data_IF_158794485805
#
_entry.id   IF_158794485805
#
_cell.length_a   1.000
_cell.length_b   1.000
_cell.length_c   1.000
_cell.angle_alpha   90.00
_cell.angle_beta   90.00
_cell.angle_gamma   90.00
#
_symmetry.space_group_name_H-M   'P 1'
#
loop_
_entity.id
_entity.type
_entity.pdbx_description
1 polymer ?
#
# COMPACT_ATOMS: atom_id res chain seq x y z
N UNK A 1 7.19 10.44 -14.87
CA UNK A 1 6.59 11.81 -14.30
C UNK A 1 8.05 12.14 -13.45
N UNK A 2 7.80 13.48 -13.24
CA UNK A 2 9.44 14.35 -12.82
C UNK A 2 10.08 13.17 -11.86
N UNK A 3 9.56 12.43 -10.82
CA UNK A 3 9.98 11.33 -10.04
C UNK A 3 10.82 10.62 -10.74
N UNK A 4 10.16 9.77 -11.47
CA UNK A 4 10.93 8.72 -12.42
C UNK A 4 11.66 9.22 -13.75
N UNK A 5 11.91 10.28 -14.23
CA UNK A 5 12.68 10.66 -14.82
C UNK A 5 14.02 11.33 -13.81
N UNK A 6 13.67 11.72 -12.87
CA UNK A 6 14.74 12.06 -11.89
C UNK A 6 15.73 11.02 -11.77
N UNK A 7 14.81 9.86 -11.05
CA UNK A 7 15.00 8.87 -10.79
C UNK A 7 16.16 7.69 -12.05
N UNK A 8 16.31 7.14 -13.59
CA UNK A 8 16.55 7.28 -14.83
C UNK A 8 17.92 8.17 -14.74
N UNK A 9 18.00 9.46 -14.52
CA UNK A 9 18.59 10.45 -14.24
C UNK A 9 19.79 9.77 -13.72
N UNK A 10 19.29 9.34 -12.33
CA UNK A 10 20.24 9.66 -11.05
C UNK A 10 21.60 8.23 -11.24
N UNK A 11 21.46 7.12 -11.91
CA UNK A 11 22.21 6.26 -12.20
C UNK A 11 22.51 5.33 -11.07
N UNK A 12 21.14 4.77 -10.44
CA UNK A 12 21.32 3.70 -9.31
C UNK A 12 21.72 4.63 -7.67
N UNK A 13 21.58 5.77 -7.73
CA UNK A 13 21.89 6.63 -6.69
C UNK A 13 20.25 6.69 -5.77
N UNK A 14 19.67 6.18 -6.46
CA UNK A 14 18.30 6.51 -5.60
C UNK A 14 17.96 5.11 -4.52
N UNK A 15 17.42 5.59 -3.63
CA UNK A 15 16.92 4.63 -2.43
C UNK A 15 15.63 4.55 -2.35
N UNK A 16 14.72 3.38 -2.46
CA UNK A 16 13.46 3.51 -1.94
C UNK A 16 13.59 2.49 -0.43
N UNK A 17 12.37 3.12 0.25
CA UNK A 17 12.46 2.33 1.84
C UNK A 17 10.92 1.43 1.87
N UNK A 18 11.07 0.10 2.45
CA UNK A 18 10.19 -0.67 2.90
C UNK A 18 9.68 -0.62 4.48
N UNK A 19 8.79 -1.06 4.86
CA UNK A 19 8.62 -1.89 6.37
C UNK A 19 9.00 -2.96 6.92
N UNK A 20 8.98 -3.76 5.71
CA UNK A 20 9.80 -5.31 5.68
C UNK A 20 10.81 -5.68 4.43
N UNK A 21 10.82 -7.27 4.49
CA UNK A 21 11.59 -7.76 3.34
C UNK A 21 9.64 -8.49 2.97
N UNK A 22 9.69 -8.60 1.47
CA UNK A 22 8.28 -9.40 0.82
C UNK A 22 7.05 -8.28 1.19
N UNK A 23 7.15 -7.29 1.84
CA UNK A 23 6.04 -6.34 1.68
C UNK A 23 5.86 -5.55 1.05
N UNK A 24 4.24 -5.12 0.51
CA UNK A 24 4.13 -4.39 -0.40
C UNK A 24 4.88 -3.29 -1.09
N UNK A 25 5.24 -2.08 0.22
CA UNK A 25 6.25 -1.58 -0.23
C UNK A 25 7.95 -2.28 -1.12
N UNK A 26 8.37 -3.12 -0.22
CA UNK A 26 9.31 -4.23 -1.17
C UNK A 26 9.27 -4.29 -2.70
N UNK A 27 8.03 -4.56 -2.56
CA UNK A 27 7.82 -5.49 -4.12
C UNK A 27 7.04 -4.18 -4.52
N UNK A 28 5.99 -3.31 -4.86
CA UNK A 28 5.70 -2.42 -5.24
C UNK A 28 7.30 -1.55 -5.98
N UNK A 29 7.77 -0.90 -4.73
CA UNK A 29 9.70 -0.31 -5.25
C UNK A 29 10.28 -1.25 -6.63
N UNK A 30 10.27 -2.18 -6.18
CA UNK A 30 11.09 -2.94 -6.94
C UNK A 30 10.64 -3.70 -8.40
N UNK A 31 9.38 -3.27 -8.38
CA UNK A 31 8.60 -3.52 -9.41
C UNK A 31 8.62 -2.06 -10.58
N UNK A 32 8.11 -1.00 -9.74
CA UNK A 32 8.74 0.21 -10.44
C UNK A 32 10.33 0.14 -10.83
N UNK A 33 10.76 -0.15 -9.90
CA UNK A 33 12.13 0.23 -9.97
C UNK A 33 12.62 -0.59 -11.61
N UNK A 34 12.22 -1.77 -11.42
CA UNK A 34 12.34 -2.33 -12.65
C UNK A 34 11.96 -2.11 -14.12
N UNK A 35 10.55 -2.09 -14.03
CA UNK A 35 9.39 -1.71 -15.18
C UNK A 35 9.87 -0.12 -15.65
N UNK A 36 10.67 0.83 -14.74
CA UNK A 36 10.47 1.58 -15.36
C UNK A 36 12.06 2.57 -15.40
N UNK A 37 12.72 1.32 -15.42
CA UNK A 37 14.61 1.39 -15.87
C UNK A 37 15.07 2.61 -14.69
N UNK A 38 14.44 2.69 -13.74
CA UNK A 38 14.49 3.57 -12.56
C UNK A 38 16.00 3.20 -11.42
N UNK A 39 16.33 1.96 -11.55
CA UNK A 39 17.72 1.48 -10.89
C UNK A 39 17.68 2.02 -9.23
N UNK A 40 16.76 1.71 -8.42
CA UNK A 40 16.71 2.24 -7.41
C UNK A 40 16.94 1.07 -5.81
N UNK A 41 17.82 1.26 -5.25
CA UNK A 41 18.20 0.10 -4.31
C UNK A 41 17.04 0.52 -3.35
N UNK A 42 16.87 -0.69 -2.99
CA UNK A 42 15.55 -1.16 -1.50
C UNK A 42 16.71 -1.02 -0.18
N UNK A 43 16.06 -0.25 0.61
CA UNK A 43 16.53 -0.15 2.05
C UNK A 43 15.15 -0.77 2.83
N UNK A 44 15.26 -1.88 3.84
CA UNK A 44 14.56 -2.54 4.44
C UNK A 44 14.18 -1.69 5.83
N UNK A 45 13.23 -1.23 6.35
CA UNK A 45 13.10 -0.96 8.18
C UNK A 45 12.21 -1.82 8.75
N UNK A 46 12.36 -2.12 9.77
CA UNK A 46 11.88 -2.36 10.86
C UNK A 46 9.88 -1.78 10.87
N UNK A 47 10.05 -1.60 10.31
CA UNK A 47 8.27 -1.04 10.55
C UNK A 47 7.81 0.37 9.38
N UNK A 48 7.12 1.15 9.60
CA UNK A 48 6.76 2.07 8.76
C UNK A 48 7.17 3.39 9.38
N UNK A 49 7.10 3.40 10.56
CA UNK A 49 8.20 4.74 11.74
C UNK A 49 9.44 5.49 10.95
N UNK A 50 9.67 4.12 11.40
CA UNK A 50 11.37 4.14 11.27
C UNK A 50 11.96 4.64 9.60
N UNK A 51 10.99 4.05 8.69
CA UNK A 51 11.07 3.96 7.21
C UNK A 51 10.81 5.55 6.91
N UNK A 52 9.73 6.01 7.56
CA UNK A 52 9.50 7.90 7.39
C UNK A 52 10.20 8.48 7.81
N UNK A 53 10.86 8.46 9.11
CA UNK A 53 11.71 9.04 9.60
C UNK A 53 13.17 9.37 8.53
N UNK A 54 13.67 8.23 8.34
CA UNK A 54 14.76 8.02 7.01
C UNK A 54 14.29 8.76 5.79
N UNK A 55 12.89 8.86 5.84
CA UNK A 55 12.78 9.27 4.31
C UNK A 55 12.40 11.27 4.74
N UNK A 56 12.05 11.56 5.65
CA UNK A 56 11.91 12.51 6.43
C UNK A 56 13.68 13.41 6.30
N UNK A 57 14.47 12.35 6.68
CA UNK A 57 16.05 12.58 6.94
C UNK A 57 16.62 12.76 5.63
N UNK A 58 15.58 12.29 4.48
CA UNK A 58 16.81 12.28 3.18
C UNK A 58 17.37 10.81 2.64
N UNK A 59 17.43 10.43 4.01
CA UNK A 59 18.51 9.13 3.78
C UNK A 59 17.98 7.75 2.54
N UNK A 60 16.31 7.94 2.25
CA UNK A 60 15.75 7.48 1.23
C UNK A 60 15.00 8.73 0.41
N UNK A 61 15.03 8.10 -0.77
CA UNK A 61 13.87 9.15 -1.63
C UNK A 61 12.69 8.97 -2.06
N UNK A 62 12.52 7.29 -1.77
CA UNK A 62 10.83 7.00 -2.11
C UNK A 62 10.76 6.13 -0.85
N UNK A 63 9.36 6.10 -0.63
CA UNK A 63 8.40 5.02 -0.17
C UNK A 63 6.96 4.41 -0.70
N UNK A 64 6.81 3.52 -0.20
CA UNK A 64 5.28 3.30 -0.37
C UNK A 64 4.94 3.62 1.33
N UNK A 65 3.76 4.55 1.90
CA UNK A 65 3.60 4.32 2.98
C UNK A 65 1.85 4.68 3.02
N UNK A 66 1.45 4.36 4.14
CA UNK A 66 0.10 4.67 4.32
C UNK A 66 -0.56 5.46 4.61
N UNK A 67 -1.45 6.50 4.43
CA UNK A 67 -1.32 7.64 4.74
C UNK A 67 -1.74 7.46 6.14
N UNK A 68 -2.30 7.09 7.19
CA UNK A 68 -1.92 7.19 8.71
C UNK A 68 -0.62 7.92 8.74
N UNK A 69 0.53 7.10 8.46
CA UNK A 69 1.80 7.34 8.67
C UNK A 69 2.23 8.95 7.84
N UNK A 70 1.74 9.13 6.39
CA UNK A 70 1.97 10.00 5.91
C UNK A 70 1.99 11.11 5.75
N UNK A 71 0.43 11.10 6.53
CA UNK A 71 -0.27 12.48 6.08
C UNK A 71 0.38 13.74 7.50
N UNK A 72 0.76 13.47 8.55
CA UNK A 72 0.70 14.32 9.33
C UNK A 72 2.00 15.52 8.68
N UNK A 73 2.91 14.35 8.36
CA UNK A 73 3.97 14.92 7.45
C UNK A 73 4.41 15.58 6.06
N UNK A 74 2.58 15.25 5.18
CA UNK A 74 2.32 15.90 4.32
C UNK A 74 2.22 16.94 4.42
N UNK A 75 0.92 17.37 5.80
CA UNK A 75 0.68 18.26 5.81
C UNK A 75 1.60 19.45 6.77
N UNK A 76 2.48 19.08 7.63
CA UNK A 76 3.72 19.88 7.62
C UNK A 76 4.78 20.19 6.36
N UNK A 77 4.50 19.30 5.80
CA UNK A 77 5.74 19.61 4.26
C UNK A 77 6.59 19.46 4.54
N UNK A 78 7.10 18.17 4.98
CA UNK A 78 8.17 17.54 5.43
C UNK A 78 8.31 16.42 4.16
N UNK A 79 7.17 15.87 3.88
CA UNK A 79 7.54 14.69 2.55
C UNK A 79 6.32 15.29 1.24
N UNK A 80 6.35 14.68 0.10
CA UNK A 80 5.51 14.87 -0.72
C UNK A 80 4.73 13.52 -1.12
N UNK A 81 3.73 13.52 -1.92
CA UNK A 81 2.90 12.89 -2.12
C UNK A 81 2.68 12.80 -3.71
N UNK A 82 3.59 11.88 -4.23
CA UNK A 82 3.68 11.66 -6.02
C UNK A 82 2.33 11.25 -6.43
N UNK A 83 1.76 9.80 -5.78
CA UNK A 83 0.61 8.94 -6.08
C UNK A 83 0.55 8.18 -5.12
N UNK A 84 -0.96 7.97 -5.36
CA UNK A 84 -1.61 7.03 -4.78
C UNK A 84 -1.48 5.34 -5.58
N UNK A 85 -1.42 4.01 -5.23
CA UNK A 85 -2.48 3.26 -5.37
C UNK A 85 -3.85 3.09 -5.64
N UNK A 86 -4.09 2.10 -6.33
CA UNK A 86 -5.61 2.06 -6.35
C UNK A 86 -6.32 2.44 -7.53
N UNK A 87 -7.79 2.21 -7.74
CA UNK A 87 -8.42 2.28 -9.04
C UNK A 87 -8.84 4.40 -9.08
N UNK A 88 -8.81 4.77 -7.93
CA UNK A 88 -9.53 6.06 -6.96
C UNK A 88 -8.16 6.57 -6.23
N UNK A 89 -8.86 7.75 -5.97
CA UNK A 89 -7.84 9.12 -5.87
C UNK A 89 -8.30 8.48 -3.91
N UNK A 90 -7.67 8.52 -3.05
CA UNK A 90 -7.86 8.67 -1.42
C UNK A 90 -9.14 9.35 -1.29
N UNK A 91 -9.89 9.69 0.05
CA UNK A 91 -10.57 10.43 0.11
C UNK A 91 -9.89 11.31 1.17
N UNK A 92 -8.90 10.88 1.55
CA UNK A 92 -7.93 11.71 2.74
C UNK A 92 -6.97 12.96 1.63
N UNK A 93 -6.88 12.37 0.52
CA UNK A 93 -5.99 12.85 -0.32
C UNK A 93 -6.22 13.11 -1.31
N UNK A 94 -7.58 13.81 -2.03
CA UNK A 94 -8.30 13.98 -2.68
C UNK A 94 -7.65 14.56 -4.41
N UNK A 95 -6.71 15.62 -4.18
CA UNK A 95 -5.57 16.14 -4.98
C UNK A 95 -4.14 15.53 -4.95
N UNK A 96 -4.05 13.98 -4.52
CA UNK A 96 -2.98 13.10 -4.92
C UNK A 96 -3.73 12.32 -6.52
N UNK A 97 -2.81 12.43 -7.32
CA UNK A 97 -3.63 11.35 -8.61
C UNK A 97 -3.13 10.20 -8.24
N UNK A 98 -3.34 9.17 -8.74
CA UNK A 98 -3.37 7.71 -8.74
C UNK A 98 -1.86 7.46 -9.68
N UNK A 99 -1.54 6.16 -9.47
CA UNK A 99 -0.59 5.65 -10.48
C UNK A 99 -0.96 5.81 -12.04
N UNK A 100 -2.27 5.28 -12.11
CA UNK A 100 -2.68 4.91 -12.75
C UNK A 100 -3.15 6.25 -14.11
N UNK A 101 -3.46 7.09 -13.06
CA UNK A 101 -3.39 9.23 -13.71
C UNK A 101 -2.17 9.40 -14.36
N UNK A 102 -1.41 8.80 -13.36
CA UNK A 102 0.21 9.18 -14.10
C UNK A 102 0.55 8.22 -15.40
N UNK A 103 -0.47 7.71 -16.11
CA UNK A 103 0.93 6.48 -16.44
C UNK A 103 0.86 5.44 -16.47
N UNK A 104 1.06 4.74 -15.47
CA UNK A 104 1.31 3.70 -14.62
C UNK A 104 0.29 2.37 -14.34
N UNK A 105 -0.28 1.94 -15.56
CA UNK A 105 -1.63 1.49 -15.47
C UNK A 105 -1.78 -0.01 -15.37
N UNK A 106 -0.15 -0.90 -14.93
CA UNK A 106 -0.67 -2.05 -14.51
C UNK A 106 -1.05 -2.45 -13.44
N UNK A 107 -1.74 -3.75 -13.43
CA UNK A 107 -2.27 -4.18 -11.93
C UNK A 107 -1.48 -4.30 -10.72
N UNK A 108 -0.23 -4.46 -10.84
CA UNK A 108 0.62 -4.26 -9.50
C UNK A 108 0.35 -2.19 -8.94
N UNK A 109 0.25 -1.58 -10.00
CA UNK A 109 -0.11 -0.66 -9.19
C UNK A 109 -1.59 0.14 -8.69
N UNK A 110 -2.54 -1.04 -8.98
CA UNK A 110 -4.02 -0.91 -8.64
C UNK A 110 -4.25 -1.41 -7.56
N UNK A 111 -2.96 -2.60 -7.26
CA UNK A 111 -3.44 -3.03 -5.96
C UNK A 111 -3.07 -2.24 -4.29
N UNK A 112 -3.97 -2.12 -3.59
CA UNK A 112 -3.99 -1.54 -2.43
C UNK A 112 -4.21 -2.45 -0.86
N UNK A 113 -3.49 -1.89 -0.24
CA UNK A 113 -3.20 -2.18 1.43
C UNK A 113 -4.65 -2.41 1.85
N UNK A 114 -5.17 -3.64 2.26
CA UNK A 114 -6.44 -3.96 3.66
C UNK A 114 -6.01 -4.09 4.54
N UNK A 115 -6.85 -4.02 5.31
CA UNK A 115 -7.23 -4.71 6.65
C UNK A 115 -8.04 -5.73 6.78
N UNK A 116 -8.29 -7.13 7.31
CA UNK A 116 -9.30 -7.81 6.97
C UNK A 116 -8.99 -9.00 8.48
N UNK A 117 -10.11 -9.19 8.89
CA UNK A 117 -9.89 -10.38 9.88
C UNK A 117 -10.01 -11.82 9.06
N UNK A 118 -9.04 -12.90 9.97
CA UNK A 118 -8.82 -14.19 9.77
C UNK A 118 -9.56 -14.84 10.48
N UNK A 119 -10.33 -15.46 10.27
CA UNK A 119 -10.56 -16.95 11.70
C UNK A 119 -9.55 -18.62 11.16
N UNK A 120 -9.28 -19.52 12.14
CA UNK A 120 -8.28 -20.63 11.98
C UNK A 120 -9.51 -21.24 10.68
N UNK A 121 -8.51 -22.18 10.06
CA UNK A 121 -8.95 -22.80 9.14
C UNK A 121 -10.41 -24.14 9.90
N UNK A 122 -11.25 -24.61 9.06
CA UNK A 122 -12.23 -25.06 10.33
C UNK A 122 -13.26 -24.01 11.36
N UNK A 123 -13.21 -23.55 11.80
CA UNK A 123 -14.47 -22.39 12.28
C UNK A 123 -15.44 -22.64 12.04
N UNK A 124 -16.46 -22.69 12.28
CA UNK A 124 -17.91 -22.78 12.01
C UNK A 124 -18.38 -22.07 11.21
N UNK A 125 -19.10 -22.14 9.87
CA UNK A 125 -19.28 -21.34 9.26
C UNK A 125 -20.40 -20.08 9.91
N UNK A 126 -21.40 -20.27 10.97
CA UNK A 126 -21.73 -19.41 11.25
C UNK A 126 -21.63 -18.70 12.25
N UNK A 127 -20.24 -18.95 13.23
CA UNK A 127 -19.50 -18.29 13.94
C UNK A 127 -18.56 -17.14 12.69
N UNK A 128 -18.22 -17.43 11.81
CA UNK A 128 -17.34 -16.49 10.86
C UNK A 128 -18.66 -15.74 10.30
N UNK A 129 -20.01 -15.99 9.97
CA UNK A 129 -20.85 -15.09 9.29
C UNK A 129 -21.65 -13.93 10.48
N UNK A 130 -21.61 -14.70 11.67
CA UNK A 130 -21.93 -13.80 12.98
C UNK A 130 -20.71 -13.19 13.19
N UNK A 131 -19.79 -13.26 13.34
CA UNK A 131 -18.30 -12.14 13.12
C UNK A 131 -18.22 -11.25 12.06
N UNK A 132 -18.42 -11.50 10.93
CA UNK A 132 -18.30 -11.07 9.61
C UNK A 132 -19.81 -9.55 10.07
N UNK A 133 -20.84 -10.39 10.04
CA UNK A 133 -22.45 -8.87 10.42
C UNK A 133 -21.91 -8.13 11.72
N UNK A 134 -21.19 -8.54 12.69
CA UNK A 134 -21.05 -7.61 13.57
C UNK A 134 -19.98 -6.93 13.27
N UNK A 135 -19.05 -7.13 12.70
CA UNK A 135 -17.89 -6.16 12.39
C UNK A 135 -18.39 -5.31 11.31
N UNK A 136 -19.40 -5.80 10.65
CA UNK A 136 -20.05 -4.77 9.34
C UNK A 136 -21.10 -3.71 10.28
N UNK A 137 -22.14 -4.33 11.22
CA UNK A 137 -22.65 -3.41 11.87
C UNK A 137 -21.65 -2.01 12.32
N UNK A 138 -20.72 -2.55 13.32
CA UNK A 138 -20.13 -1.43 13.66
C UNK A 138 -19.14 -0.46 12.81
N UNK A 139 -18.86 -1.23 11.58
CA UNK A 139 -18.41 0.12 10.25
C UNK A 139 -19.49 0.53 9.89
N UNK A 140 -20.92 0.44 10.08
CA UNK A 140 -21.80 1.51 10.02
C UNK A 140 -21.88 3.04 10.92
N UNK A 141 -21.41 2.70 12.41
CA UNK A 141 -21.52 3.51 13.15
C UNK A 141 -20.76 5.19 12.66
N UNK A 142 -21.38 5.84 13.19
CA UNK A 142 -21.24 6.88 12.55
C UNK A 142 -19.13 7.68 13.15
N UNK A 143 -19.32 7.18 14.59
CA UNK A 143 -18.09 7.47 15.21
C UNK A 143 -17.14 6.25 14.48
N UNK A 144 -17.39 5.28 14.28
CA UNK A 144 -16.07 4.32 14.05
C UNK A 144 -15.85 4.56 12.21
N UNK A 145 -17.00 4.62 11.36
CA UNK A 145 -16.63 5.37 10.38
C UNK A 145 -15.73 6.67 10.43
N UNK A 146 -16.05 7.83 11.32
CA UNK A 146 -14.73 8.61 11.32
C UNK A 146 -13.36 8.25 11.49
N UNK A 147 -13.73 7.73 12.77
CA UNK A 147 -12.31 7.22 12.63
C UNK A 147 -11.28 6.30 11.85
N UNK A 148 -12.00 5.18 11.04
CA UNK A 148 -11.65 4.73 10.45
C UNK A 148 -11.34 5.70 9.71
N UNK A 149 -11.83 6.80 8.37
CA UNK A 149 -11.52 7.82 7.90
C UNK A 149 -10.39 8.56 8.06
N UNK A 150 -10.23 9.33 9.49
CA UNK A 150 -9.63 9.86 10.20
C UNK A 150 -7.96 9.03 9.73
N UNK A 151 -8.13 7.92 9.87
CA UNK A 151 -6.43 6.68 9.43
C UNK A 151 -6.27 6.39 8.05
N UNK A 152 -7.62 7.29 6.87
CA UNK A 152 -6.73 7.15 5.61
C UNK A 152 -7.20 5.87 5.29
N UNK A 153 -8.35 4.64 5.73
CA UNK A 153 -8.86 3.94 5.00
C UNK A 153 -10.19 4.24 4.84
N UNK A 154 -10.72 3.45 3.61
CA UNK A 154 -11.70 2.85 3.06
C UNK A 154 -12.89 2.08 3.75
N UNK A 155 -13.79 2.18 4.16
CA UNK A 155 -14.58 0.81 4.93
C UNK A 155 -15.12 -0.09 3.34
N UNK A 156 -14.74 -1.25 3.66
CA UNK A 156 -15.46 -1.90 2.05
C UNK A 156 -16.04 -2.77 2.73
N UNK A 157 -17.55 -2.84 2.51
CA UNK A 157 -18.38 -3.24 2.76
C UNK A 157 -18.54 -4.87 2.45
N UNK A 158 -17.67 -5.98 2.51
CA UNK A 158 -17.60 -7.18 1.76
C UNK A 158 -18.22 -8.22 2.89
N UNK A 159 -18.97 -9.03 2.39
CA UNK A 159 -18.98 -10.77 3.00
C UNK A 159 -17.91 -11.44 2.93
N UNK A 160 -17.68 -12.27 3.91
CA UNK A 160 -16.53 -13.11 3.71
C UNK A 160 -16.24 -14.04 2.15
N UNK A 161 -17.39 -14.46 1.79
CA UNK A 161 -17.45 -14.64 0.06
C UNK A 161 -16.51 -13.92 -0.53
N UNK A 162 -17.09 -12.40 -0.85
CA UNK A 162 -16.38 -11.44 -1.87
C UNK A 162 -15.55 -11.32 -1.28
N UNK A 163 -14.85 -11.14 -0.03
CA UNK A 163 -13.53 -11.17 0.26
C UNK A 163 -12.75 -12.19 -0.32
N UNK A 164 -12.84 -13.35 0.16
CA UNK A 164 -12.47 -14.51 -0.67
C UNK A 164 -12.27 -14.61 -1.94
N UNK A 165 -12.99 -13.85 -2.73
CA UNK A 165 -12.95 -13.81 -4.35
C UNK A 165 -12.22 -12.58 -4.77
N UNK A 166 -11.63 -11.65 -4.07
CA UNK A 166 -11.12 -10.67 -4.18
C UNK A 166 -10.06 -10.92 -4.05
N UNK A 167 -9.29 -11.81 -3.12
CA UNK A 167 -8.35 -11.82 -2.21
C UNK A 167 -7.68 -13.00 -2.98
N UNK A 168 -8.65 -13.96 -4.17
CA UNK A 168 -7.94 -15.19 -5.07
C UNK A 168 -7.48 -14.51 -6.66
N UNK A 169 -8.27 -13.17 -7.01
CA UNK A 169 -7.78 -12.32 -8.00
C UNK A 169 -6.91 -12.04 -7.60
N UNK A 170 -6.43 -11.31 -6.67
CA UNK A 170 -5.14 -10.51 -6.56
C UNK A 170 -3.79 -11.66 -6.30
N UNK A 171 -4.21 -12.61 -6.02
CA UNK A 171 -2.78 -13.69 -6.07
C UNK A 171 -2.02 -13.85 -6.84
N UNK A 172 -2.37 -13.84 -8.59
CA UNK A 172 -1.69 -13.47 -9.54
C UNK A 172 -0.91 -12.61 -9.79
N UNK A 173 -1.06 -11.36 -9.03
CA UNK A 173 -0.15 -9.86 -9.09
C UNK A 173 0.73 -10.26 -7.95
N UNK A 174 0.26 -10.49 -6.69
CA UNK A 174 0.91 -10.74 -5.87
C UNK A 174 2.23 -11.77 -6.11
N UNK A 175 2.13 -13.24 -6.52
CA UNK A 175 2.63 -14.52 -7.05
C UNK A 175 3.86 -13.48 -7.80
N UNK A 176 3.61 -12.36 -9.11
CA UNK A 176 4.29 -12.03 -10.20
C UNK A 176 5.54 -10.43 -9.09
N UNK A 177 4.99 -10.19 -8.33
CA UNK A 177 5.88 -9.20 -7.54
C UNK A 177 6.58 -9.72 -6.68
N UNK A 178 6.21 -11.03 -6.21
CA UNK A 178 7.13 -11.87 -5.26
C UNK A 178 8.35 -12.19 -6.40
N UNK A 179 7.88 -13.00 -7.35
CA UNK A 179 8.89 -13.61 -8.48
C UNK A 179 9.80 -12.12 -8.92
N UNK A 180 9.53 -10.98 -9.37
CA UNK A 180 10.44 -10.27 -9.87
C UNK A 180 11.32 -9.31 -8.86
N UNK A 181 10.80 -8.70 -7.30
CA UNK A 181 11.18 -8.36 -6.57
C UNK A 181 12.96 -9.65 -6.30
N UNK A 182 12.73 -10.83 -6.40
CA UNK A 182 13.54 -11.74 -5.56
C UNK A 182 13.04 -12.01 -4.19
N UNK A 183 12.09 -11.37 -3.70
CA UNK A 183 11.93 -11.66 -2.23
C UNK A 183 12.07 -13.11 -2.26
N UNK A 184 12.94 -13.33 -0.94
CA UNK A 184 12.89 -14.85 -0.62
C UNK A 184 12.26 -14.15 0.60
N UNK A 185 11.11 -14.98 1.08
CA UNK A 185 10.34 -15.02 2.96
C UNK A 185 11.69 -16.20 3.20
N UNK A 186 12.69 -16.61 4.05
CA UNK A 186 13.00 -17.33 5.23
C UNK A 186 11.54 -17.73 5.97
#
# INVERSE_FOLDING_TARGET
>A
SAFLDHAKRSGGKLAYGSYGLGAYPHLAGAYMSMTQQADMSHIPYKGEAPMMLELIGGQIQMAYASALQAKPHLDAGKVKAIGVTGDHRMSTLPNVPTLAEQGLKDEAYRVTGWLAMAAPAGTPKDVVDRIAAEVRAACQLPDVRARIAAMGFDIQDSSPEAFATAYKQELPVWERLIKLSGAKLD
#
